data_IF_292005417130
#
_entry.id   IF_292005417130
#
_cell.length_a   1.000
_cell.length_b   1.000
_cell.length_c   1.000
_cell.angle_alpha   90.00
_cell.angle_beta   90.00
_cell.angle_gamma   90.00
#
_symmetry.space_group_name_H-M   'P 1'
#
loop_
_entity.id
_entity.type
_entity.pdbx_description
1 polymer ?
#
# COMPACT_ATOMS: atom_id res chain seq x y z
N UNK A 1 -30.01 -12.80 0.77
CA UNK A 1 -28.93 -12.11 0.09
C UNK A 1 -29.56 -12.34 -1.35
N UNK A 2 -29.90 -10.84 -1.91
CA UNK A 2 -30.07 -10.47 -3.08
C UNK A 2 -28.80 -9.79 -3.99
N UNK A 3 -28.29 -10.03 -4.34
CA UNK A 3 -27.09 -9.27 -5.43
C UNK A 3 -27.74 -8.12 -6.09
N UNK A 4 -27.22 -6.71 -6.09
CA UNK A 4 -27.51 -5.94 -6.88
C UNK A 4 -27.42 -5.88 -7.99
N UNK A 5 -26.82 -6.92 -8.93
CA UNK A 5 -26.32 -6.53 -10.30
C UNK A 5 -27.49 -6.77 -11.30
N UNK A 6 -27.41 -6.78 -12.57
CA UNK A 6 -28.19 -7.09 -13.48
C UNK A 6 -27.22 -8.94 -13.70
N UNK A 7 -28.08 -9.86 -14.52
CA UNK A 7 -27.30 -11.16 -14.71
C UNK A 7 -26.52 -10.55 -16.13
N UNK A 8 -25.41 -10.97 -15.47
CA UNK A 8 -24.01 -11.30 -16.82
C UNK A 8 -24.90 -11.81 -17.98
N UNK A 9 -25.04 -11.20 -19.11
CA UNK A 9 -24.71 -11.43 -20.74
C UNK A 9 -24.56 -12.35 -21.31
N UNK A 10 -22.84 -12.57 -20.47
CA UNK A 10 -22.59 -14.00 -21.01
C UNK A 10 -21.50 -14.30 -20.12
N UNK A 11 -21.54 -15.91 -19.57
CA UNK A 11 -20.62 -16.72 -18.86
C UNK A 11 -19.84 -17.32 -19.80
N UNK A 12 -18.26 -17.18 -19.62
CA UNK A 12 -17.44 -17.89 -19.65
C UNK A 12 -17.09 -19.46 -19.05
N UNK A 13 -17.35 -20.54 -19.92
CA UNK A 13 -16.98 -21.49 -18.74
C UNK A 13 -16.06 -21.92 -18.12
N UNK A 14 -16.35 -21.78 -16.72
CA UNK A 14 -14.93 -22.17 -15.77
C UNK A 14 -14.49 -20.75 -15.48
N UNK A 15 -14.89 -19.86 -15.88
CA UNK A 15 -14.54 -18.69 -15.46
C UNK A 15 -15.49 -18.18 -14.07
N UNK A 16 -14.69 -17.35 -13.67
CA UNK A 16 -15.30 -16.85 -11.99
C UNK A 16 -14.89 -15.57 -11.81
N UNK A 17 -15.89 -14.69 -11.03
CA UNK A 17 -16.03 -13.33 -10.93
C UNK A 17 -15.40 -13.24 -9.35
N UNK A 18 -14.77 -12.34 -8.81
CA UNK A 18 -14.53 -12.04 -8.06
C UNK A 18 -14.49 -10.12 -7.49
N UNK A 19 -13.90 -10.26 -6.25
CA UNK A 19 -13.70 -8.88 -5.63
C UNK A 19 -12.13 -8.39 -6.39
N UNK A 20 -11.23 -9.04 -6.40
CA UNK A 20 -10.14 -9.23 -7.09
C UNK A 20 -9.63 -10.00 -8.28
N UNK A 21 -8.93 -9.51 -8.88
CA UNK A 21 -8.50 -10.43 -10.10
C UNK A 21 -7.63 -11.43 -10.44
N UNK A 22 -6.94 -11.92 -8.67
CA UNK A 22 -6.23 -13.21 -8.82
C UNK A 22 -7.15 -14.05 -7.85
N UNK A 23 -8.39 -13.70 -6.93
CA UNK A 23 -9.00 -14.55 -6.45
C UNK A 23 -10.39 -15.06 -7.16
N UNK A 24 -10.24 -14.38 -8.34
CA UNK A 24 -10.87 -14.39 -9.51
C UNK A 24 -10.25 -15.52 -10.17
N UNK A 25 -9.32 -15.40 -10.51
CA UNK A 25 -8.35 -16.30 -11.19
C UNK A 25 -8.44 -17.42 -10.65
N UNK A 26 -7.67 -17.37 -9.44
CA UNK A 26 -7.55 -18.67 -8.51
C UNK A 26 -8.57 -19.61 -8.53
N UNK A 27 -9.54 -19.35 -8.48
CA UNK A 27 -10.82 -20.04 -8.39
C UNK A 27 -11.55 -20.12 -9.74
N UNK A 28 -11.07 -20.03 -10.88
CA UNK A 28 -11.17 -20.30 -12.37
C UNK A 28 -10.84 -21.93 -12.80
N UNK A 29 -11.07 -21.91 -13.90
CA UNK A 29 -10.43 -23.17 -14.89
C UNK A 29 -10.08 -22.72 -16.13
N UNK A 30 -9.26 -23.17 -16.93
CA UNK A 30 -8.92 -23.00 -18.35
C UNK A 30 -9.58 -23.52 -19.18
N UNK A 31 -10.45 -24.24 -18.77
CA UNK A 31 -11.71 -25.27 -19.71
C UNK A 31 -11.91 -24.52 -21.07
N UNK A 32 -12.10 -23.41 -21.32
CA UNK A 32 -12.40 -22.55 -22.56
C UNK A 32 -11.20 -22.67 -23.44
N UNK A 33 -10.19 -22.59 -22.91
CA UNK A 33 -8.99 -22.43 -23.85
C UNK A 33 -8.95 -24.18 -24.47
N UNK A 34 -9.24 -24.88 -23.63
CA UNK A 34 -9.26 -26.28 -24.80
C UNK A 34 -10.75 -25.94 -25.96
N UNK A 35 -11.29 -25.67 -25.34
CA UNK A 35 -12.87 -25.32 -26.68
C UNK A 35 -12.75 -24.60 -27.76
N UNK A 36 -12.99 -24.76 -28.88
CA UNK A 36 -12.93 -24.25 -29.86
C UNK A 36 -14.46 -23.29 -30.03
N UNK A 37 -15.55 -24.13 -29.63
CA UNK A 37 -16.66 -22.99 -29.61
C UNK A 37 -16.48 -22.05 -28.57
N UNK A 38 -15.99 -22.61 -27.32
CA UNK A 38 -16.13 -21.58 -26.19
C UNK A 38 -15.26 -20.27 -26.62
N UNK A 39 -14.20 -20.80 -27.17
CA UNK A 39 -12.97 -19.33 -27.50
C UNK A 39 -13.66 -18.78 -28.81
N UNK A 40 -14.57 -19.53 -29.62
CA UNK A 40 -14.81 -18.03 -30.81
C UNK A 40 -16.15 -17.66 -29.84
N UNK A 41 -17.34 -18.19 -29.26
CA UNK A 41 -18.09 -17.59 -28.69
C UNK A 41 -17.63 -16.40 -27.49
N UNK A 42 -16.07 -16.16 -26.93
CA UNK A 42 -15.90 -15.50 -25.89
C UNK A 42 -15.22 -13.88 -27.26
N UNK A 43 -14.58 -14.24 -27.99
CA UNK A 43 -13.87 -13.49 -29.33
C UNK A 43 -14.84 -12.79 -29.40
N UNK A 44 -16.34 -12.63 -29.63
CA UNK A 44 -17.80 -11.94 -29.81
C UNK A 44 -17.59 -10.67 -28.92
N UNK A 45 -16.74 -11.44 -27.37
CA UNK A 45 -17.74 -10.02 -26.32
C UNK A 45 -16.37 -9.58 -26.05
N UNK A 46 -14.88 -10.12 -25.63
CA UNK A 46 -13.58 -9.35 -25.90
C UNK A 46 -12.66 -8.86 -26.54
N UNK A 47 -13.19 -8.89 -28.11
CA UNK A 47 -12.09 -8.70 -29.26
C UNK A 47 -13.31 -7.87 -30.17
N UNK A 48 -12.57 -6.73 -31.00
CA UNK A 48 -12.88 -6.31 -32.12
C UNK A 48 -11.54 -6.67 -33.20
N UNK A 49 -11.27 -7.70 -33.03
CA UNK A 49 -10.03 -8.11 -33.31
C UNK A 49 -10.78 -9.38 -34.74
N UNK A 50 -9.68 -9.07 -35.87
CA UNK A 50 -10.27 -10.49 -36.84
C UNK A 50 -9.93 -11.18 -36.62
N UNK A 51 -10.68 -12.43 -36.90
CA UNK A 51 -10.79 -14.10 -36.97
C UNK A 51 -9.77 -14.45 -36.95
N UNK A 52 -9.08 -14.05 -37.96
CA UNK A 52 -7.57 -14.10 -38.37
C UNK A 52 -6.01 -14.30 -37.40
N UNK A 53 -6.40 -13.40 -36.25
CA UNK A 53 -5.45 -13.12 -35.16
C UNK A 53 -6.05 -14.10 -33.52
N UNK A 54 -6.96 -14.52 -33.69
CA UNK A 54 -7.71 -15.51 -32.77
C UNK A 54 -6.91 -16.23 -31.89
N UNK A 55 -6.61 -16.43 -30.86
CA UNK A 55 -5.65 -17.89 -30.42
C UNK A 55 -6.65 -19.03 -30.90
N UNK A 56 -5.36 -19.94 -31.14
CA UNK A 56 -5.97 -21.37 -31.67
C UNK A 56 -6.74 -22.31 -30.30
N UNK A 57 -7.12 -23.61 -30.41
CA UNK A 57 -7.59 -24.14 -28.97
C UNK A 57 -6.31 -25.08 -28.47
N UNK A 58 -6.00 -24.90 -27.23
CA UNK A 58 -5.48 -25.65 -27.26
C UNK A 58 -5.87 -27.15 -27.32
N UNK A 59 -4.54 -28.15 -27.40
CA UNK A 59 -4.35 -29.35 -26.97
C UNK A 59 -4.29 -30.07 -25.94
N UNK A 60 -5.49 -30.77 -25.21
CA UNK A 60 -5.85 -31.35 -24.31
C UNK A 60 -5.16 -32.48 -24.29
N UNK A 61 -4.69 -33.56 -25.25
CA UNK A 61 -3.81 -34.17 -25.50
C UNK A 61 -2.07 -33.98 -25.32
N UNK A 62 -1.47 -33.01 -25.07
CA UNK A 62 -0.50 -32.55 -24.78
C UNK A 62 -0.41 -32.08 -23.38
N UNK A 63 -1.71 -32.41 -22.81
CA UNK A 63 -0.99 -32.13 -20.98
C UNK A 63 -1.03 -33.20 -20.32
N UNK A 64 0.30 -33.22 -19.91
CA UNK A 64 0.74 -34.32 -19.32
C UNK A 64 -0.12 -34.49 -17.38
N UNK A 65 0.01 -33.78 -17.18
CA UNK A 65 -0.37 -33.75 -15.39
C UNK A 65 -1.54 -33.12 -15.11
N UNK A 66 -2.86 -32.33 -15.93
CA UNK A 66 -3.52 -31.40 -15.43
C UNK A 66 -4.55 -31.98 -16.44
N UNK A 67 -6.19 -31.80 -15.65
CA UNK A 67 -6.90 -31.43 -16.88
C UNK A 67 -7.65 -30.04 -17.20
N UNK A 68 -8.46 -30.05 -18.02
CA UNK A 68 -8.73 -28.78 -18.18
C UNK A 68 -9.51 -28.12 -17.57
N UNK A 69 -10.73 -28.66 -16.99
CA UNK A 69 -11.53 -28.67 -15.58
C UNK A 69 -10.40 -28.64 -14.27
N UNK A 70 -9.43 -28.86 -14.41
CA UNK A 70 -8.67 -28.02 -12.51
C UNK A 70 -8.45 -26.65 -12.43
N UNK A 71 -9.01 -26.48 -11.07
CA UNK A 71 -8.59 -24.92 -11.11
C UNK A 71 -7.70 -24.66 -11.10
N UNK A 72 -6.99 -23.27 -11.51
CA UNK A 72 -5.83 -23.01 -11.84
C UNK A 72 -5.01 -22.80 -10.47
N UNK A 73 -5.63 -22.76 -9.08
CA UNK A 73 -5.13 -22.70 -8.02
C UNK A 73 -4.15 -23.41 -7.91
N UNK A 74 -4.65 -25.01 -8.05
CA UNK A 74 -4.25 -26.77 -8.28
C UNK A 74 -3.19 -26.66 -9.17
N UNK A 75 -3.09 -25.79 -10.20
CA UNK A 75 -2.27 -25.86 -11.18
C UNK A 75 -1.06 -24.59 -10.79
N UNK A 76 -1.39 -24.04 -10.39
CA UNK A 76 -0.22 -22.70 -9.73
C UNK A 76 0.32 -23.69 -8.68
N UNK A 77 -0.54 -24.16 -7.35
CA UNK A 77 0.26 -24.83 -6.31
C UNK A 77 1.15 -25.76 -6.60
N UNK A 78 0.82 -26.77 -7.68
CA UNK A 78 1.98 -27.65 -8.15
C UNK A 78 3.09 -27.35 -9.19
N UNK A 79 2.62 -25.53 -9.47
CA UNK A 79 3.70 -25.44 -10.34
C UNK A 79 4.86 -24.13 -9.58
N UNK A 80 4.09 -24.02 -8.27
CA UNK A 80 4.99 -23.75 -7.46
C UNK A 80 5.94 -24.97 -6.95
N UNK A 81 7.52 -24.05 -6.60
CA UNK A 81 8.39 -25.06 -6.06
C UNK A 81 7.57 -25.51 -4.72
N UNK A 82 7.43 -26.44 -4.28
CA UNK A 82 6.74 -27.55 -3.09
C UNK A 82 7.89 -27.69 -2.03
N UNK A 83 9.30 -27.82 -2.80
CA UNK A 83 10.60 -28.23 -1.92
C UNK A 83 11.71 -27.39 -2.93
N UNK A 84 12.43 -26.69 -2.25
CA UNK A 84 13.54 -25.75 -2.92
C UNK A 84 14.46 -26.91 -2.61
N UNK A 85 14.82 -27.83 -4.08
CA UNK A 85 15.87 -28.22 -4.28
C UNK A 85 17.61 -27.40 -4.26
N UNK A 86 18.06 -27.44 -3.27
CA UNK A 86 19.21 -26.78 -3.32
C UNK A 86 20.31 -27.44 -4.25
N UNK A 87 19.93 -28.19 -4.96
CA UNK A 87 20.92 -29.07 -5.81
C UNK A 87 20.67 -28.61 -7.11
N UNK A 88 19.75 -27.62 -7.43
CA UNK A 88 19.70 -27.29 -8.62
C UNK A 88 19.90 -25.85 -9.29
N UNK A 89 21.77 -25.94 -9.83
CA UNK A 89 21.95 -24.68 -10.45
C UNK A 89 21.43 -23.74 -11.27
N UNK A 90 20.48 -22.88 -11.12
CA UNK A 90 19.66 -22.13 -11.42
C UNK A 90 20.95 -20.77 -12.30
N UNK A 91 22.04 -20.64 -12.10
CA UNK A 91 22.96 -20.02 -12.34
C UNK A 91 23.13 -19.38 -13.86
N UNK A 92 22.81 -20.37 -15.09
CA UNK A 92 22.31 -20.43 -16.18
C UNK A 92 21.15 -19.48 -16.38
N UNK A 93 20.29 -19.36 -15.63
CA UNK A 93 18.95 -18.96 -15.64
C UNK A 93 19.13 -17.14 -15.30
N UNK A 94 20.07 -17.32 -14.20
CA UNK A 94 19.84 -16.23 -13.79
C UNK A 94 21.45 -15.10 -14.34
N UNK A 95 22.30 -16.14 -14.76
CA UNK A 95 22.67 -14.96 -15.90
C UNK A 95 21.87 -15.23 -17.28
N UNK A 96 21.28 -15.33 -17.61
CA UNK A 96 20.13 -14.88 -19.03
C UNK A 96 19.16 -13.88 -18.58
N UNK A 97 18.52 -13.76 -17.17
CA UNK A 97 17.30 -12.80 -16.61
C UNK A 97 18.57 -11.57 -16.09
N UNK A 98 19.56 -11.85 -15.92
CA UNK A 98 20.24 -10.62 -15.43
C UNK A 98 20.48 -9.20 -16.53
N UNK A 99 19.71 -8.26 -16.08
CA UNK A 99 19.10 -6.93 -16.41
C UNK A 99 20.93 -6.14 -15.96
N UNK A 100 21.17 -5.29 -17.33
CA UNK A 100 22.88 -4.78 -17.39
C UNK A 100 22.31 -3.95 -16.60
N UNK A 101 21.72 -3.12 -16.34
CA UNK A 101 20.58 -2.20 -15.74
C UNK A 101 20.03 -2.18 -14.94
N UNK A 102 19.32 -1.66 -13.74
CA UNK A 102 18.00 -2.09 -12.82
C UNK A 102 17.36 -0.47 -13.14
N UNK A 103 16.53 -0.73 -14.41
CA UNK A 103 15.80 0.50 -14.45
C UNK A 103 14.03 0.44 -13.03
N UNK A 104 14.73 1.13 -12.16
CA UNK A 104 13.14 1.23 -11.38
C UNK A 104 12.57 2.27 -11.81
N UNK A 105 11.31 2.20 -12.21
CA UNK A 105 10.05 3.30 -12.66
C UNK A 105 9.96 3.60 -11.42
N UNK A 106 10.57 5.31 -10.91
CA UNK A 106 9.73 6.09 -10.09
C UNK A 106 8.50 6.68 -10.40
N UNK A 107 7.29 6.12 -9.86
CA UNK A 107 6.19 6.62 -10.06
C UNK A 107 6.31 8.03 -9.36
N UNK A 108 6.46 8.85 -9.78
CA UNK A 108 6.52 10.59 -9.01
C UNK A 108 5.19 11.16 -9.47
N UNK A 109 4.11 9.93 -8.47
CA UNK A 109 2.70 10.82 -8.21
C UNK A 109 3.55 12.43 -8.08
N UNK A 110 2.89 13.55 -9.20
CA UNK A 110 3.00 15.12 -9.44
C UNK A 110 3.58 15.42 -8.18
N UNK A 111 4.70 15.36 -8.29
CA UNK A 111 5.84 16.10 -7.71
C UNK A 111 5.45 17.42 -7.00
N UNK A 112 4.79 18.45 -8.12
CA UNK A 112 4.39 19.95 -7.92
C UNK A 112 3.47 19.86 -6.88
N UNK A 113 2.45 18.98 -7.15
CA UNK A 113 1.15 19.51 -6.24
C UNK A 113 1.50 19.03 -4.76
N UNK A 114 2.59 17.80 -4.23
CA UNK A 114 2.96 17.69 -3.47
C UNK A 114 4.20 18.85 -2.92
N UNK A 115 4.78 19.31 -3.53
CA UNK A 115 5.74 20.17 -3.40
C UNK A 115 4.62 21.56 -2.77
N UNK A 116 3.87 21.90 -3.77
CA UNK A 116 2.43 23.28 -3.16
C UNK A 116 1.90 23.05 -2.00
N UNK A 117 1.20 21.80 -2.06
CA UNK A 117 0.99 21.06 -0.54
C UNK A 117 1.77 21.61 0.76
N UNK A 118 3.19 21.10 0.20
CA UNK A 118 4.03 21.25 1.70
C UNK A 118 4.42 22.87 2.10
N UNK A 119 4.33 23.44 1.02
CA UNK A 119 4.73 25.50 0.81
C UNK A 119 3.60 25.66 2.03
N UNK A 120 2.22 25.50 1.12
CA UNK A 120 1.30 26.06 1.90
C UNK A 120 0.93 25.55 3.51
N UNK A 121 0.83 24.55 3.98
CA UNK A 121 1.53 23.88 4.84
C UNK A 121 2.22 24.37 5.96
N UNK A 122 3.31 24.39 5.80
CA UNK A 122 4.55 25.11 5.84
C UNK A 122 4.33 26.43 6.35
N UNK A 123 4.08 27.11 5.52
CA UNK A 123 3.62 28.69 5.97
C UNK A 123 2.07 28.80 7.17
N UNK A 124 1.09 27.66 6.63
CA UNK A 124 0.09 27.91 7.51
C UNK A 124 0.62 27.53 9.02
N UNK A 125 0.86 26.37 9.06
CA UNK A 125 1.25 25.71 10.45
C UNK A 125 2.17 26.92 11.16
N UNK A 126 3.26 27.34 10.94
CA UNK A 126 4.13 28.30 11.27
C UNK A 126 3.31 29.58 11.92
N UNK A 127 2.67 29.56 11.06
CA UNK A 127 1.58 31.39 12.12
C UNK A 127 0.92 30.91 12.64
N UNK A 128 0.21 29.33 12.72
CA UNK A 128 -0.93 28.96 13.53
C UNK A 128 0.02 28.29 14.97
N UNK A 129 0.98 27.44 14.86
CA UNK A 129 1.87 27.35 15.72
C UNK A 129 2.21 28.42 16.72
N UNK A 130 2.72 29.26 15.94
CA UNK A 130 3.44 30.45 16.72
C UNK A 130 2.49 31.26 17.71
N UNK A 131 1.15 31.44 16.80
CA UNK A 131 0.09 31.72 17.43
C UNK A 131 0.03 31.11 18.93
N UNK A 132 -0.06 29.85 18.64
CA UNK A 132 -0.50 29.25 19.97
C UNK A 132 0.81 28.77 21.00
N UNK A 133 1.86 29.24 20.03
CA UNK A 133 3.26 28.65 21.39
C UNK A 133 3.47 29.90 22.05
N UNK A 134 3.37 31.03 21.64
CA UNK A 134 3.31 32.69 22.45
C UNK A 134 2.67 32.47 23.74
N UNK A 135 1.73 32.55 23.27
CA UNK A 135 1.01 32.38 25.36
C UNK A 135 0.80 31.19 25.80
N UNK A 136 1.05 29.95 25.78
CA UNK A 136 2.06 29.20 26.83
C UNK A 136 3.16 29.97 27.08
N UNK A 137 4.43 29.97 26.37
CA UNK A 137 5.40 30.56 26.88
C UNK A 137 5.63 31.45 28.11
N UNK A 138 4.60 32.61 27.24
CA UNK A 138 4.13 33.72 28.92
C UNK A 138 3.55 32.90 29.76
N UNK A 139 2.78 31.80 29.97
CA UNK A 139 2.06 31.53 30.83
C UNK A 139 3.17 30.43 31.43
N UNK A 140 3.99 29.67 30.92
CA UNK A 140 5.03 29.14 31.67
C UNK A 140 6.27 30.20 32.36
N UNK A 141 6.62 31.03 31.87
CA UNK A 141 7.42 31.85 32.22
C UNK A 141 7.06 32.86 33.74
N UNK A 142 5.55 33.25 33.32
CA UNK A 142 4.80 33.62 34.62
C UNK A 142 4.83 32.16 35.96
N UNK A 143 4.56 31.60 35.24
CA UNK A 143 4.60 30.22 36.34
C UNK A 143 5.63 30.08 37.19
N UNK A 144 6.89 29.91 36.52
CA UNK A 144 7.99 29.85 36.80
C UNK A 144 8.89 31.10 37.53
N UNK A 145 8.24 31.78 37.49
CA UNK A 145 8.97 33.22 37.86
C UNK A 145 8.09 33.44 39.62
N UNK A 146 6.80 33.12 38.97
CA UNK A 146 5.87 32.76 40.79
C UNK A 146 6.13 31.50 41.31
N UNK A 147 6.60 30.64 41.02
CA UNK A 147 6.86 29.40 41.48
C UNK A 147 8.80 29.40 42.07
N UNK A 148 9.38 30.63 41.39
CA UNK A 148 11.38 31.08 41.69
C UNK A 148 11.00 32.15 43.28
N UNK A 149 9.80 32.77 43.14
CA UNK A 149 9.85 34.07 43.76
C UNK A 149 9.41 33.65 45.88
N UNK A 150 8.25 32.75 45.04
CA UNK A 150 7.82 32.05 46.34
C UNK A 150 8.86 30.65 47.01
N UNK A 151 9.73 30.41 46.34
CA UNK A 151 10.50 29.48 46.74
C UNK A 151 12.03 30.36 47.49
N UNK A 152 11.90 31.96 47.29
CA UNK A 152 13.09 32.18 48.03
C UNK A 152 13.11 33.07 49.41
N UNK A 153 11.10 33.25 49.29
CA UNK A 153 10.76 33.92 50.54
C UNK A 153 10.77 32.51 51.67
N UNK A 154 10.92 31.24 51.74
CA UNK A 154 10.87 30.37 52.97
C UNK A 154 12.00 30.58 53.64
N UNK A 155 13.32 30.70 52.95
CA UNK A 155 14.40 31.45 53.81
C UNK A 155 15.29 32.23 54.76
N UNK A 156 13.93 33.33 54.40
CA UNK A 156 14.77 34.86 55.59
C UNK A 156 13.24 34.88 56.45
N UNK A 157 13.68 34.33 57.41
CA UNK A 157 13.45 34.59 59.22
C UNK A 157 14.18 35.75 59.59
N UNK A 158 13.62 36.87 59.75
CA UNK A 158 14.46 38.00 60.83
C UNK A 158 15.04 37.90 62.06
N UNK A 159 15.93 37.70 62.03
CA UNK A 159 16.67 38.19 63.36
C UNK A 159 16.45 39.95 63.93
N UNK A 160 15.89 40.39 65.33
CA UNK A 160 15.91 41.21 65.82
C UNK A 160 17.41 41.95 65.83
N UNK A 161 17.54 43.32 65.23
CA UNK A 161 18.08 44.16 65.83
C UNK A 161 17.37 45.58 66.24
N UNK A 162 17.53 45.71 67.88
CA UNK A 162 16.91 46.99 68.32
C UNK A 162 18.04 48.08 68.02
N UNK A 163 17.55 49.06 67.63
CA UNK A 163 17.79 50.77 66.67
C UNK A 163 17.45 50.97 67.56
N UNK A 164 19.00 51.76 68.49
CA UNK A 164 19.08 52.50 69.16
C UNK A 164 18.66 54.10 68.62
N UNK A 165 17.63 54.47 69.72
CA UNK A 165 17.20 55.98 69.60
C UNK A 165 18.70 57.11 69.85
N UNK A 166 18.88 57.81 68.97
CA UNK A 166 19.84 59.21 69.32
C UNK A 166 19.35 60.48 69.56
N UNK A 167 19.74 60.79 70.61
CA UNK A 167 19.71 62.33 70.88
C UNK A 167 18.64 63.15 71.85
N UNK A 168 18.40 63.59 72.92
CA UNK A 168 18.94 65.06 73.28
C UNK A 168 19.26 64.92 74.99
#
# INVERSE_FOLDING_TARGET
MMDPYPPPVYVIPGMKVGCMPYDAFLGSNLECFFSATCLNNTARWISSLPASDWPKPLNSSAMLNFLPNTSTLSIVDQFLIDHWNIIKNFSSYFTFCAPTECTYKVEQYNSFIYALTLLIGCCGGLIVGLRVVAPLIVKFSQHIHGWFLRKTQMKIHPTETQQGITKK
#
